data_IF_077325376479
#
_entry.id   IF_077325376479
#
_cell.length_a   1.000
_cell.length_b   1.000
_cell.length_c   1.000
_cell.angle_alpha   90.00
_cell.angle_beta   90.00
_cell.angle_gamma   90.00
#
_symmetry.space_group_name_H-M   'P 1'
#
loop_
_entity.id
_entity.type
_entity.pdbx_description
1 polymer ?
#
# COMPACT_ATOMS: atom_id res chain seq x y z
N UNK A 1 -3.92 -17.92 -16.21
CA UNK A 1 -4.03 -18.14 -14.51
C UNK A 1 -5.16 -18.89 -14.36
N UNK A 2 -5.66 -19.47 -13.51
CA UNK A 2 -7.05 -19.99 -12.78
C UNK A 2 -7.66 -18.64 -12.55
N UNK A 3 -8.84 -18.18 -12.77
CA UNK A 3 -9.79 -17.18 -12.52
C UNK A 3 -10.11 -17.49 -10.99
N UNK A 4 -10.09 -16.21 -10.53
CA UNK A 4 -10.59 -15.99 -9.10
C UNK A 4 -11.98 -16.65 -8.93
N UNK A 5 -12.27 -17.99 -8.01
CA UNK A 5 -13.40 -18.54 -7.34
C UNK A 5 -14.34 -17.08 -6.92
N UNK A 6 -14.06 -16.23 -7.04
CA UNK A 6 -14.97 -15.14 -5.87
C UNK A 6 -15.23 -13.61 -7.07
N UNK A 7 -16.83 -13.66 -6.48
CA UNK A 7 -17.08 -12.51 -7.11
C UNK A 7 -16.54 -11.09 -6.84
N UNK A 8 -15.82 -10.70 -8.34
CA UNK A 8 -15.17 -9.38 -8.32
C UNK A 8 -15.59 -8.13 -7.64
N UNK A 9 -16.73 -7.75 -7.68
CA UNK A 9 -17.58 -6.37 -7.11
C UNK A 9 -17.36 -6.68 -5.72
N UNK A 10 -17.30 -7.66 -4.80
CA UNK A 10 -16.73 -7.75 -3.04
C UNK A 10 -15.85 -7.09 -2.69
N UNK A 11 -14.47 -7.05 -4.06
CA UNK A 11 -13.06 -6.83 -3.42
C UNK A 11 -12.39 -5.94 -4.80
N UNK A 12 -13.10 -4.60 -5.08
CA UNK A 12 -12.62 -4.00 -6.55
C UNK A 12 -11.34 -3.52 -5.87
N UNK A 13 -10.73 -3.28 -6.65
CA UNK A 13 -9.33 -2.49 -6.66
C UNK A 13 -9.87 -0.87 -7.42
N UNK A 14 -9.54 0.52 -6.97
CA UNK A 14 -9.96 1.69 -7.58
C UNK A 14 -8.60 1.90 -7.86
N UNK A 15 -8.51 2.48 -8.95
CA UNK A 15 -7.36 3.29 -9.18
C UNK A 15 -7.68 4.58 -9.36
N UNK A 16 -7.40 5.65 -8.15
CA UNK A 16 -8.08 7.46 -8.70
C UNK A 16 -7.01 8.23 -7.68
N UNK A 17 -6.12 8.65 -8.88
CA UNK A 17 -4.44 8.93 -9.08
C UNK A 17 -4.29 10.21 -8.50
N UNK A 18 -3.81 10.71 -7.24
CA UNK A 18 -3.64 11.79 -6.64
C UNK A 18 -2.57 12.66 -7.68
N UNK A 19 -1.81 12.18 -7.73
CA UNK A 19 -0.16 12.48 -7.93
C UNK A 19 0.61 11.26 -8.65
N UNK A 20 1.87 11.37 -9.20
CA UNK A 20 2.56 10.43 -9.70
C UNK A 20 4.01 10.49 -9.27
N UNK A 21 4.11 9.75 -8.02
CA UNK A 21 5.33 9.95 -7.40
C UNK A 21 6.80 9.08 -7.78
N UNK A 22 7.90 9.79 -7.57
CA UNK A 22 8.86 8.93 -8.07
C UNK A 22 9.98 9.81 -6.68
N UNK A 23 11.37 9.34 -7.00
CA UNK A 23 12.64 10.00 -5.46
C UNK A 23 12.46 11.15 -5.62
N UNK A 24 12.17 12.10 -6.70
CA UNK A 24 12.49 13.59 -6.66
C UNK A 24 10.86 14.26 -6.47
N UNK A 25 9.62 13.83 -6.31
CA UNK A 25 8.91 14.06 -5.68
C UNK A 25 9.16 15.04 -4.54
N UNK A 26 8.17 16.25 -5.14
CA UNK A 26 8.36 17.54 -3.89
C UNK A 26 7.47 17.21 -2.65
N UNK A 27 7.60 18.08 -2.05
CA UNK A 27 6.75 18.38 -0.30
C UNK A 27 5.42 18.53 -0.77
N UNK A 28 5.12 19.48 -1.75
CA UNK A 28 3.81 19.85 -2.22
C UNK A 28 2.95 19.16 -2.97
N UNK A 29 3.31 17.70 -3.84
CA UNK A 29 3.10 16.32 -3.65
C UNK A 29 3.11 15.48 -3.06
N UNK A 30 3.63 15.57 -2.04
CA UNK A 30 3.65 14.53 -0.83
C UNK A 30 1.83 15.06 0.07
N UNK A 31 2.50 16.03 0.18
CA UNK A 31 1.13 17.08 1.17
C UNK A 31 -0.19 16.55 0.43
N UNK A 32 -0.16 16.84 -1.14
CA UNK A 32 -1.65 16.25 -1.91
C UNK A 32 -2.28 14.93 -0.90
N UNK A 33 -0.59 14.04 -1.40
CA UNK A 33 -1.18 12.74 -1.28
C UNK A 33 -1.76 12.71 0.56
N UNK A 34 -1.06 13.59 1.08
CA UNK A 34 -1.52 13.25 2.59
C UNK A 34 -2.84 13.98 3.11
N UNK A 35 -3.17 14.85 2.40
CA UNK A 35 -4.60 15.51 2.09
C UNK A 35 -5.81 14.04 1.71
N UNK A 36 -5.39 13.50 0.84
CA UNK A 36 -6.19 11.92 0.05
C UNK A 36 -6.30 11.14 1.39
N UNK A 37 -5.17 10.60 1.53
CA UNK A 37 -5.21 9.44 2.46
C UNK A 37 -5.67 9.90 4.04
N UNK A 38 -5.45 11.07 4.14
CA UNK A 38 -6.68 11.66 5.44
C UNK A 38 -7.78 11.94 5.69
N UNK A 39 -8.41 11.89 4.47
CA UNK A 39 -9.57 11.85 3.56
C UNK A 39 -9.79 10.58 3.68
N UNK A 40 -10.04 9.59 3.58
CA UNK A 40 -9.81 8.08 3.56
C UNK A 40 -10.20 7.66 4.43
N UNK A 41 -8.57 8.28 5.91
CA UNK A 41 -8.55 7.90 7.38
C UNK A 41 -9.51 7.59 7.96
N UNK A 42 -10.27 9.66 8.12
CA UNK A 42 -11.55 10.23 8.13
C UNK A 42 -12.74 9.54 7.95
N UNK A 43 -12.82 9.35 6.56
CA UNK A 43 -14.26 8.54 6.70
C UNK A 43 -14.49 7.02 6.85
N UNK A 44 -13.18 6.66 6.82
CA UNK A 44 -12.99 5.00 7.07
C UNK A 44 -13.19 5.11 9.04
N UNK A 45 -14.35 4.86 9.43
CA UNK A 45 -14.23 5.20 11.08
C UNK A 45 -14.35 4.04 11.75
N UNK A 46 -14.91 3.32 10.78
CA UNK A 46 -15.86 1.96 11.62
C UNK A 46 -14.85 0.88 11.05
N UNK A 47 -14.31 0.80 10.12
CA UNK A 47 -13.46 -0.23 9.77
C UNK A 47 -12.09 -0.12 10.05
N UNK A 48 -11.02 -1.08 9.82
CA UNK A 48 -9.51 -1.32 9.85
C UNK A 48 -8.91 -0.67 7.81
N UNK A 49 -7.70 -0.09 8.11
CA UNK A 49 -7.71 0.05 7.20
C UNK A 49 -6.07 -0.09 7.00
N UNK A 50 -5.18 -0.17 5.89
CA UNK A 50 -3.77 -0.54 5.75
C UNK A 50 -3.58 0.30 4.56
N UNK A 51 -2.16 1.75 4.90
CA UNK A 51 -1.59 2.23 4.00
C UNK A 51 -0.20 1.79 3.71
N UNK A 52 -0.15 1.68 2.47
CA UNK A 52 1.06 1.28 1.32
C UNK A 52 1.40 2.00 0.83
N UNK A 53 3.57 2.61 1.47
CA UNK A 53 4.22 3.04 0.95
C UNK A 53 5.42 2.56 0.39
N UNK A 54 6.47 2.78 -0.03
CA UNK A 54 7.76 1.85 -0.47
C UNK A 54 8.64 2.20 0.48
N UNK A 55 8.98 3.49 1.34
CA UNK A 55 10.09 3.25 1.82
C UNK A 55 9.63 3.93 3.43
N UNK A 56 10.48 3.76 4.60
CA UNK A 56 10.39 4.55 5.80
C UNK A 56 10.01 5.83 5.56
N UNK A 57 10.61 6.58 5.36
CA UNK A 57 10.77 8.23 5.16
C UNK A 57 9.86 9.15 4.96
N UNK A 58 8.58 7.78 3.77
CA UNK A 58 7.55 8.18 3.04
C UNK A 58 6.36 7.97 4.34
N UNK A 59 6.50 7.01 5.29
CA UNK A 59 5.22 7.34 6.29
C UNK A 59 5.13 8.53 6.71
N UNK A 60 6.17 9.51 7.52
CA UNK A 60 5.93 10.47 8.01
C UNK A 60 5.26 11.61 6.88
N UNK A 61 5.34 11.73 5.55
CA UNK A 61 5.07 12.48 4.83
C UNK A 61 3.48 11.88 4.34
N UNK A 62 3.25 10.95 4.08
CA UNK A 62 1.80 10.59 4.03
C UNK A 62 0.77 10.68 5.39
N UNK A 63 1.94 10.87 6.57
CA UNK A 63 0.55 10.59 7.84
C UNK A 63 1.07 12.50 8.46
N UNK A 64 0.93 12.99 7.41
CA UNK A 64 1.58 14.56 7.84
C UNK A 64 0.33 15.18 8.30
N UNK A 65 -0.96 15.65 7.18
CA UNK A 65 -2.21 15.77 7.72
C UNK A 65 -3.23 15.19 8.59
N UNK A 66 -2.77 14.10 8.69
CA UNK A 66 -3.31 12.76 9.70
C UNK A 66 -2.90 13.53 11.53
N UNK A 67 -1.98 13.85 11.32
CA UNK A 67 -1.35 14.50 12.59
C UNK A 67 -2.15 15.50 13.16
N UNK A 68 -2.24 16.68 12.30
CA UNK A 68 -3.11 17.21 13.20
C UNK A 68 -4.48 17.37 12.96
N UNK A 69 -5.48 16.38 12.71
CA UNK A 69 -6.68 15.92 12.97
C UNK A 69 -6.68 15.39 14.48
N UNK A 70 -7.76 15.85 15.63
CA UNK A 70 -8.22 15.06 16.48
C UNK A 70 -8.42 13.89 16.40
N UNK A 71 -9.62 13.91 15.44
CA UNK A 71 -10.50 12.47 15.34
C UNK A 71 -9.54 11.41 14.48
N UNK A 72 -8.38 11.60 14.05
CA UNK A 72 -7.79 10.69 13.00
C UNK A 72 -6.12 10.41 13.76
N UNK A 73 -5.25 11.54 14.44
CA UNK A 73 -4.05 10.99 14.99
C UNK A 73 -4.21 10.12 16.02
N UNK A 74 -5.08 9.59 16.54
CA UNK A 74 -5.18 8.57 17.80
C UNK A 74 -5.21 7.01 16.55
N UNK A 75 -5.38 7.22 15.67
CA UNK A 75 -6.02 5.64 14.86
C UNK A 75 -4.76 5.64 13.74
N UNK A 76 -3.75 6.07 13.88
CA UNK A 76 -2.35 5.19 13.07
C UNK A 76 -1.40 4.90 13.86
N UNK A 77 -1.34 3.71 13.18
CA UNK A 77 -0.22 3.07 13.99
C UNK A 77 1.07 3.04 12.60
N UNK A 78 2.18 2.94 13.02
CA UNK A 78 3.28 3.12 11.98
C UNK A 78 4.45 2.94 12.43
N UNK A 79 5.66 2.79 12.01
CA UNK A 79 6.90 2.52 12.21
C UNK A 79 7.31 4.08 13.09
N UNK A 80 8.22 3.95 14.51
CA UNK A 80 8.81 5.03 14.98
C UNK A 80 10.28 5.58 14.54
N UNK A 81 10.48 6.68 14.22
CA UNK A 81 11.37 7.05 13.66
C UNK A 81 12.98 6.63 14.68
N UNK A 82 14.18 6.89 14.16
CA UNK A 82 15.72 6.93 15.26
C UNK A 82 15.71 7.55 16.17
N UNK A 83 15.03 9.06 15.86
CA UNK A 83 14.63 9.54 16.87
C UNK A 83 13.88 9.24 18.54
N UNK A 84 12.72 8.03 18.09
CA UNK A 84 12.31 7.43 19.30
C UNK A 84 12.70 6.27 20.02
N UNK A 85 14.13 6.13 19.51
CA UNK A 85 14.46 4.90 19.56
C UNK A 85 15.80 4.37 20.78
N UNK A 86 15.70 5.95 21.48
CA UNK A 86 16.87 5.89 22.61
C UNK A 86 16.25 6.57 23.94
N UNK A 87 14.57 5.99 24.24
CA UNK A 87 13.87 6.49 25.49
C UNK A 87 13.36 5.17 25.66
N UNK A 88 13.69 4.14 25.31
CA UNK A 88 13.32 2.95 26.27
C UNK A 88 14.01 1.67 25.26
N UNK A 89 14.21 0.85 25.55
CA UNK A 89 15.05 -0.19 24.94
C UNK A 89 14.42 -1.54 24.46
N UNK A 90 12.67 -0.91 24.12
CA UNK A 90 12.19 -1.78 22.95
C UNK A 90 12.56 -1.54 21.56
N UNK A 91 12.83 -2.51 21.21
CA UNK A 91 12.94 -2.31 19.61
C UNK A 91 11.73 -2.55 19.03
N UNK A 92 11.05 -1.79 18.77
CA UNK A 92 9.63 -2.04 18.46
C UNK A 92 9.52 -2.72 16.87
N UNK A 93 9.45 -4.27 17.30
CA UNK A 93 9.64 -5.20 16.15
C UNK A 93 8.33 -4.50 15.28
N UNK A 94 8.50 -5.14 14.24
CA UNK A 94 8.04 -4.82 12.85
C UNK A 94 6.22 -6.10 13.29
N UNK A 95 6.99 -7.04 14.26
CA UNK A 95 5.55 -8.10 14.52
C UNK A 95 4.73 -7.28 16.06
N UNK A 96 5.40 -6.73 16.58
CA UNK A 96 4.74 -5.98 17.80
C UNK A 96 3.87 -4.85 17.19
N UNK A 97 4.33 -4.22 15.83
CA UNK A 97 3.65 -2.73 15.65
C UNK A 97 2.02 -3.47 15.12
N UNK A 98 2.30 -4.36 14.32
CA UNK A 98 1.22 -5.51 13.55
C UNK A 98 0.47 -6.05 14.55
N UNK A 99 0.87 -6.42 15.80
CA UNK A 99 0.34 -7.22 16.69
C UNK A 99 -0.90 -5.54 17.37
N UNK A 100 -0.17 -4.83 17.89
CA UNK A 100 -0.70 -3.78 18.17
C UNK A 100 -1.98 -3.37 17.23
N UNK A 101 -2.00 -3.17 15.72
CA UNK A 101 -2.76 -2.78 14.77
C UNK A 101 -3.77 -3.88 14.71
N UNK A 102 -3.41 -4.71 15.13
CA UNK A 102 -4.75 -6.27 14.66
C UNK A 102 -5.60 -6.06 16.08
N UNK A 103 -4.89 -5.65 17.25
CA UNK A 103 -5.81 -5.77 18.46
C UNK A 103 -6.45 -4.48 18.49
N UNK A 104 -5.62 -3.40 17.99
CA UNK A 104 -6.81 -1.88 18.09
C UNK A 104 -8.18 -1.87 17.65
N UNK A 105 -9.01 -0.73 18.08
CA UNK A 105 -10.76 -0.98 17.38
C UNK A 105 -10.83 -0.82 16.05
N UNK A 106 -11.69 -1.06 15.64
CA UNK A 106 -12.14 -0.75 14.74
C UNK A 106 -11.77 0.73 14.05
N UNK A 107 -11.96 1.15 13.14
CA UNK A 107 -11.34 2.47 12.35
C UNK A 107 -9.75 3.09 12.74
N UNK A 108 -8.98 1.74 12.92
CA UNK A 108 -7.55 2.19 13.35
C UNK A 108 -6.97 1.84 11.89
N UNK A 109 -5.75 2.63 11.72
CA UNK A 109 -5.14 2.50 9.86
C UNK A 109 -3.32 1.25 10.78
N UNK A 110 -3.11 1.35 10.10
CA UNK A 110 -1.72 0.58 9.78
C UNK A 110 -0.61 1.79 8.53
N UNK A 111 0.03 2.27 8.70
CA UNK A 111 0.99 2.55 7.27
C UNK A 111 2.26 1.81 7.83
N UNK A 112 2.54 1.58 6.62
CA UNK A 112 3.84 0.55 6.51
C UNK A 112 4.34 0.85 5.24
N UNK A 113 5.89 0.54 5.11
CA UNK A 113 6.71 0.12 3.81
C UNK A 113 6.77 -1.21 3.47
N UNK A 114 6.44 -1.97 4.43
CA UNK A 114 6.88 -3.69 4.41
C UNK A 114 5.96 -4.10 4.73
N UNK A 115 4.64 -3.84 4.95
CA UNK A 115 3.46 -4.62 4.76
C UNK A 115 3.07 -5.03 3.65
N UNK A 116 3.15 -6.50 3.47
CA UNK A 116 2.60 -6.77 2.37
C UNK A 116 3.44 -8.43 1.90
N UNK A 117 4.72 -8.51 2.88
CA UNK A 117 5.46 -9.71 2.56
C UNK A 117 5.34 -10.49 3.96
N UNK A 118 4.70 -11.62 3.67
CA UNK A 118 4.87 -13.00 4.87
C UNK A 118 3.47 -12.38 5.60
N UNK A 119 2.53 -11.91 5.98
CA UNK A 119 1.90 -11.38 6.80
C UNK A 119 0.48 -10.85 6.85
N UNK A 120 -0.66 -11.84 7.11
CA UNK A 120 -1.89 -11.98 7.23
C UNK A 120 -2.48 -10.86 7.52
N UNK A 121 -3.15 -10.27 6.54
CA UNK A 121 -4.54 -9.40 7.58
C UNK A 121 -5.77 -9.79 6.50
N UNK A 122 -6.46 -10.65 7.96
CA UNK A 122 -7.87 -11.07 7.26
C UNK A 122 -8.63 -10.27 8.27
N UNK A 123 -9.82 -10.54 7.67
CA UNK A 123 -11.34 -10.39 7.56
C UNK A 123 -11.13 -8.63 7.93
N UNK A 124 -11.78 -8.50 9.64
CA UNK A 124 -11.86 -7.28 9.93
C UNK A 124 -10.62 -6.41 9.65
N UNK A 125 -9.15 -6.73 9.47
CA UNK A 125 -8.22 -5.97 9.62
C UNK A 125 -7.51 -5.21 8.82
N UNK A 126 -8.36 -5.60 7.34
CA UNK A 126 -7.90 -4.71 6.51
C UNK A 126 -8.88 -4.63 5.16
N UNK A 127 -10.27 -4.16 5.60
CA UNK A 127 -11.28 -3.62 4.76
C UNK A 127 -11.14 -2.94 3.88
N UNK A 128 -10.08 -2.08 4.08
CA UNK A 128 -9.51 -1.68 2.73
C UNK A 128 -7.93 -1.00 2.97
N UNK A 129 -7.43 -0.71 1.58
CA UNK A 129 -6.17 -0.64 1.35
C UNK A 129 -6.01 0.26 0.84
N UNK A 130 -4.82 1.04 1.31
CA UNK A 130 -4.36 1.94 -0.11
C UNK A 130 -3.10 2.49 -0.81
N UNK A 131 -3.05 1.99 -1.76
CA UNK A 131 -1.65 2.35 -2.10
C UNK A 131 -1.02 3.38 -2.61
N UNK A 132 -0.48 4.33 -1.15
CA UNK A 132 0.34 5.85 -1.97
C UNK A 132 1.28 5.84 -2.95
N UNK A 133 2.03 4.82 -2.74
CA UNK A 133 3.21 4.47 -3.81
C UNK A 133 3.28 3.17 -4.65
N UNK A 134 3.32 3.50 -5.94
CA UNK A 134 3.30 2.07 -6.70
C UNK A 134 4.93 1.50 -6.11
N UNK A 135 4.43 -0.34 -5.76
CA UNK A 135 5.87 -0.74 -5.30
C UNK A 135 6.74 -0.91 -6.15
N UNK A 136 7.65 -0.17 -6.87
CA UNK A 136 8.49 -0.49 -7.64
C UNK A 136 9.61 -1.02 -7.48
N UNK A 137 10.83 -2.29 -7.38
CA UNK A 137 11.49 -2.38 -6.76
C UNK A 137 12.80 -1.00 -6.67
N UNK A 138 13.64 -1.14 -5.74
CA UNK A 138 14.35 -0.25 -5.35
C UNK A 138 15.74 0.07 -6.80
N UNK A 139 15.98 0.65 -7.59
CA UNK A 139 17.00 0.90 -8.01
C UNK A 139 18.19 1.22 -7.82
N UNK A 140 18.00 1.72 -6.47
CA UNK A 140 19.05 2.05 -5.49
C UNK A 140 20.25 0.59 -5.26
N UNK A 141 19.43 -0.63 -5.24
CA UNK A 141 19.79 -1.57 -4.97
C UNK A 141 20.73 -2.60 -6.37
N UNK A 142 22.45 -2.30 -6.19
CA UNK A 142 22.78 -2.81 -7.40
C UNK A 142 22.28 -4.03 -8.19
N UNK A 143 22.33 -4.77 -7.48
CA UNK A 143 21.56 -6.19 -8.20
C UNK A 143 20.20 -5.82 -9.05
N UNK A 144 19.47 -5.24 -8.17
CA UNK A 144 18.00 -4.52 -8.64
C UNK A 144 18.12 -3.85 -10.01
N UNK A 145 19.22 -2.96 -9.70
CA UNK A 145 19.30 -1.94 -11.10
C UNK A 145 20.10 -2.69 -12.23
N UNK A 146 21.15 -3.36 -11.93
CA UNK A 146 21.89 -4.35 -13.10
C UNK A 146 20.62 -5.32 -13.50
N UNK A 147 19.90 -6.01 -13.29
CA UNK A 147 18.85 -6.42 -13.73
C UNK A 147 17.72 -5.81 -14.08
N UNK A 148 17.20 -5.14 -14.00
CA UNK A 148 16.47 -4.08 -14.89
C UNK A 148 16.97 -3.30 -16.11
N UNK A 149 18.16 -3.06 -15.70
CA UNK A 149 19.28 -2.48 -17.35
C UNK A 149 19.50 -3.30 -18.18
N UNK A 150 19.58 -4.68 -17.82
CA UNK A 150 19.42 -6.13 -18.25
C UNK A 150 18.19 -5.93 -20.00
N UNK A 151 19.01 -5.98 -20.97
CA UNK A 151 18.71 -5.61 -22.61
C UNK A 151 17.20 -6.84 -22.89
N UNK A 152 16.42 -6.31 -23.07
CA UNK A 152 15.18 -7.46 -23.42
C UNK A 152 14.45 -7.49 -22.54
N UNK A 153 14.79 -8.09 -21.49
CA UNK A 153 13.64 -8.93 -20.07
C UNK A 153 14.03 -7.99 -19.38
N UNK A 154 14.92 -6.85 -18.69
CA UNK A 154 14.95 -6.21 -17.45
C UNK A 154 13.52 -5.82 -17.13
N UNK A 155 13.61 -4.57 -18.16
CA UNK A 155 11.70 -3.48 -17.98
C UNK A 155 11.21 -4.67 -17.61
N UNK A 156 10.56 -5.24 -18.45
CA UNK A 156 9.48 -6.00 -18.63
C UNK A 156 9.57 -6.91 -16.87
N UNK A 157 10.82 -7.45 -16.34
CA UNK A 157 10.34 -8.21 -15.15
C UNK A 157 10.45 -6.95 -14.34
N UNK A 158 11.07 -6.29 -14.13
CA UNK A 158 10.43 -4.95 -13.17
C UNK A 158 9.31 -4.71 -13.28
N UNK A 159 8.51 -4.78 -14.27
CA UNK A 159 6.95 -4.16 -14.07
C UNK A 159 6.71 -5.39 -13.82
N UNK A 160 6.55 -6.55 -13.97
CA UNK A 160 6.24 -8.00 -13.38
C UNK A 160 6.05 -7.88 -11.87
N UNK A 161 7.29 -7.54 -11.74
CA UNK A 161 7.51 -7.81 -10.41
C UNK A 161 6.63 -6.85 -9.39
N UNK A 162 6.37 -5.44 -10.18
CA UNK A 162 5.30 -4.14 -9.48
C UNK A 162 4.14 -4.51 -9.68
N UNK A 163 3.75 -5.49 -10.87
CA UNK A 163 2.44 -5.65 -11.06
C UNK A 163 2.31 -6.35 -9.91
N UNK A 164 2.81 -7.86 -9.76
CA UNK A 164 3.02 -9.16 -8.85
C UNK A 164 2.50 -8.23 -7.28
N UNK A 165 3.23 -7.66 -7.10
CA UNK A 165 3.28 -7.39 -5.56
C UNK A 165 1.95 -6.27 -5.43
N UNK A 166 1.68 -5.70 -6.31
CA UNK A 166 0.39 -4.97 -6.31
C UNK A 166 -1.15 -5.89 -6.04
N UNK A 167 -1.11 -6.89 -7.40
CA UNK A 167 -1.99 -7.93 -6.80
C UNK A 167 -1.96 -8.74 -5.81
N UNK A 168 -0.72 -8.75 -5.42
CA UNK A 168 -0.66 -9.42 -4.34
C UNK A 168 -1.17 -8.95 -2.75
N UNK A 169 -1.31 -7.28 -3.35
CA UNK A 169 -1.76 -6.19 -1.68
C UNK A 169 -3.25 -6.15 -2.71
N UNK A 170 -4.09 -6.26 -3.75
CA UNK A 170 -5.21 -6.49 -3.50
C UNK A 170 -5.93 -7.72 -3.35
N UNK A 171 -5.56 -8.79 -3.72
CA UNK A 171 -5.65 -10.16 -3.21
C UNK A 171 -5.88 -10.54 -1.92
N UNK A 172 -4.95 -9.70 -0.71
CA UNK A 172 -5.12 -9.96 0.54
C UNK A 172 -6.40 -9.79 1.10
N UNK A 173 -7.33 -9.09 0.34
CA UNK A 173 -9.03 -8.37 1.25
C UNK A 173 -9.68 -9.75 1.02
N UNK A 174 -9.68 -10.60 -0.03
CA UNK A 174 -10.78 -11.38 -0.32
C UNK A 174 -10.13 -13.20 -0.20
N UNK A 175 -10.15 -13.61 1.17
CA UNK A 175 -9.83 -14.92 1.36
C UNK A 175 -10.89 -16.28 1.17
N UNK A 176 -12.20 -15.62 1.66
CA UNK A 176 -12.92 -16.57 1.50
C UNK A 176 -14.35 -16.23 1.36
N UNK A 177 -15.04 -17.36 0.93
CA UNK A 177 -16.73 -16.57 0.15
C UNK A 177 -17.32 -15.70 0.59
N UNK A 178 -17.08 -15.24 2.49
CA UNK A 178 -17.63 -13.91 3.31
C UNK A 178 -16.94 -13.03 3.32
N UNK A 179 -15.73 -13.12 2.84
CA UNK A 179 -15.06 -11.75 3.11
C UNK A 179 -14.99 -10.77 1.84
N UNK A 180 -14.59 -9.35 2.24
CA UNK A 180 -14.66 -8.42 1.54
C UNK A 180 -14.16 -7.30 1.97
N UNK A 181 -13.74 -5.90 0.87
CA UNK A 181 -12.94 -4.99 0.81
C UNK A 181 -12.97 -3.92 -0.30
N UNK A 182 -11.98 -3.05 -0.64
CA UNK A 182 -11.14 -2.72 -1.67
C UNK A 182 -9.95 -1.97 -1.29
N UNK A 183 -9.48 -1.80 -2.38
CA UNK A 183 -8.31 -1.50 -2.52
C UNK A 183 -8.05 -0.18 -3.07
N UNK A 184 -7.19 0.80 -3.32
CA UNK A 184 -7.69 2.13 -3.70
C UNK A 184 -5.80 2.36 -4.18
N UNK A 185 -5.43 2.22 -5.09
CA UNK A 185 -4.35 2.78 -5.76
C UNK A 185 -4.08 4.45 -5.93
N UNK A 186 -3.88 5.16 -5.07
CA UNK A 186 -3.27 6.19 -5.24
C UNK A 186 -2.05 7.17 -5.97
N UNK A 187 -1.66 6.27 -6.50
CA UNK A 187 0.09 6.88 -7.12
C UNK A 187 -0.06 6.23 -8.25
N UNK A 188 -0.05 7.79 -9.51
CA UNK A 188 -0.29 7.96 -10.99
C UNK A 188 0.45 7.53 -11.82
N UNK A 189 1.79 6.93 -11.04
CA UNK A 189 2.43 6.23 -11.77
C UNK A 189 2.12 4.58 -12.42
N UNK A 190 1.12 4.18 -11.32
CA UNK A 190 0.33 2.64 -11.81
C UNK A 190 -0.33 3.23 -13.25
N UNK A 191 -0.70 4.27 -13.77
CA UNK A 191 -1.49 4.27 -15.10
C UNK A 191 -0.22 3.57 -16.16
N UNK A 192 0.41 4.12 -16.29
CA UNK A 192 1.65 3.82 -17.18
C UNK A 192 2.09 2.38 -17.41
N UNK A 193 2.19 1.77 -16.07
CA UNK A 193 2.15 0.59 -15.95
C UNK A 193 1.38 -0.19 -16.39
N UNK A 194 0.14 -0.16 -15.90
CA UNK A 194 -0.94 -0.98 -16.16
C UNK A 194 -0.96 -0.16 -17.98
N UNK A 195 -0.72 0.68 -18.97
CA UNK A 195 -0.94 0.76 -20.33
C UNK A 195 0.00 -0.06 -20.74
N UNK A 196 1.33 -0.47 -20.30
CA UNK A 196 2.22 -0.77 -20.91
C UNK A 196 2.47 -2.26 -20.83
N UNK A 197 1.99 -2.85 -19.47
CA UNK A 197 2.26 -4.07 -18.77
C UNK A 197 1.37 -5.11 -18.43
N UNK A 198 -0.06 -4.52 -18.75
CA UNK A 198 -1.00 -5.17 -18.48
C UNK A 198 -0.82 -6.37 -18.06
N UNK A 199 0.13 -7.02 -19.94
CA UNK A 199 -0.38 -8.74 -20.00
C UNK A 199 0.47 -9.20 -18.79
N UNK A 200 1.28 -8.86 -18.18
CA UNK A 200 2.17 -9.11 -17.00
C UNK A 200 1.50 -9.20 -15.84
N UNK A 201 -0.20 -8.78 -15.88
CA UNK A 201 -0.85 -8.91 -14.46
C UNK A 201 -1.38 -10.34 -14.47
N UNK A 202 -2.11 -10.69 -12.91
CA UNK A 202 -2.58 -11.99 -13.21
C UNK A 202 -3.71 -11.67 -13.79
N UNK A 203 -4.66 -12.74 -14.66
CA UNK A 203 -5.78 -12.76 -15.63
C UNK A 203 -6.75 -12.13 -14.64
N UNK A 204 -6.99 -12.32 -13.29
CA UNK A 204 -8.26 -12.22 -12.52
C UNK A 204 -8.17 -10.62 -11.76
N UNK A 205 -6.97 -9.80 -11.94
CA UNK A 205 -6.51 -8.87 -11.41
C UNK A 205 -6.97 -7.73 -12.29
N UNK A 206 -7.32 -7.94 -13.85
CA UNK A 206 -8.32 -7.21 -14.48
C UNK A 206 -9.38 -7.00 -14.11
N UNK A 207 -10.17 -8.18 -13.62
CA UNK A 207 -11.37 -8.38 -13.84
C UNK A 207 -12.27 -7.62 -11.98
N UNK A 208 -11.14 -6.96 -11.13
CA UNK A 208 -11.15 -6.49 -9.78
C UNK A 208 -10.77 -4.99 -10.00
N UNK A 209 -10.42 -4.95 -11.53
CA UNK A 209 -9.47 -3.72 -11.50
C UNK A 209 -10.72 -2.53 -11.47
N UNK A 210 -11.01 -1.52 -11.41
CA UNK A 210 -12.10 -0.17 -11.83
C UNK A 210 -11.01 0.99 -11.82
N UNK A 211 -10.77 1.18 -13.30
CA UNK A 211 -10.04 2.39 -13.47
C UNK A 211 -10.56 3.77 -13.86
#
# INVERSE_FOLDING_TARGET
TVPSPFDSARWPTYFRPVVSLNKGSTDAEWGRMAEVVHDYVHRYSSVKGVIHVAARNQVRRVLGTIKSCPSCQGRVYAPKGKEDEGKEGNRYSRAGLIQQFKEAPPGSWLCHYSVGEGESFDDTTARIQLICKTPYPDLGDKLTRLRSEEPGMGRRMYAAMTLARIAQTAGRVMRHSNDYGETVILDGSFKRLWKWHKDLAPDWFAEVLRL
#
